data_IF_653356815429
#
_entry.id   IF_653356815429
#
_cell.length_a   1.000
_cell.length_b   1.000
_cell.length_c   1.000
_cell.angle_alpha   90.00
_cell.angle_beta   90.00
_cell.angle_gamma   90.00
#
_symmetry.space_group_name_H-M   'P 1'
#
loop_
_entity.id
_entity.type
_entity.pdbx_description
1 polymer ?
#
# COMPACT_ATOMS: atom_id res chain seq x y z
N UNK A 1 -48.47 22.74 -22.28
CA UNK A 1 -46.53 22.44 -22.65
C UNK A 1 -47.16 20.84 -22.25
N UNK A 2 -46.42 19.82 -22.59
CA UNK A 2 -46.50 18.98 -22.50
C UNK A 2 -44.89 18.54 -22.52
N UNK A 3 -43.96 17.86 -21.51
CA UNK A 3 -42.81 17.19 -21.63
C UNK A 3 -42.86 16.09 -22.65
N UNK A 4 -41.29 16.62 -23.26
CA UNK A 4 -41.51 15.53 -24.58
C UNK A 4 -40.25 14.42 -23.91
N UNK A 5 -40.82 12.90 -23.95
CA UNK A 5 -40.34 12.19 -23.45
C UNK A 5 -39.44 11.72 -24.69
N UNK A 6 -37.75 11.82 -24.39
CA UNK A 6 -36.96 11.17 -25.11
C UNK A 6 -37.22 10.12 -25.57
N UNK A 7 -37.15 9.84 -26.99
CA UNK A 7 -37.68 8.80 -27.66
C UNK A 7 -36.21 7.44 -27.27
N UNK A 8 -37.19 6.50 -26.97
CA UNK A 8 -35.92 5.02 -26.43
C UNK A 8 -35.08 4.90 -28.02
N UNK A 9 -35.43 5.05 -29.24
CA UNK A 9 -34.09 4.59 -29.60
C UNK A 9 -32.60 5.83 -29.63
N UNK A 10 -32.66 6.53 -28.94
CA UNK A 10 -31.54 7.11 -28.68
C UNK A 10 -30.47 6.53 -27.24
N UNK A 11 -30.95 5.60 -26.95
CA UNK A 11 -29.98 4.46 -26.10
C UNK A 11 -29.13 3.76 -26.57
N UNK A 12 -29.28 3.18 -28.09
CA UNK A 12 -29.05 1.89 -29.03
C UNK A 12 -27.87 2.68 -29.75
N UNK A 13 -27.38 4.07 -29.62
CA UNK A 13 -25.92 4.70 -30.05
C UNK A 13 -24.89 4.77 -28.72
N UNK A 14 -25.39 4.09 -27.53
CA UNK A 14 -24.31 3.47 -26.06
C UNK A 14 -23.36 2.41 -26.45
N UNK A 15 -23.48 1.77 -27.19
CA UNK A 15 -23.30 0.54 -27.35
C UNK A 15 -21.77 0.29 -28.97
N UNK A 16 -21.14 1.70 -29.14
CA UNK A 16 -20.40 1.33 -29.91
C UNK A 16 -19.09 0.92 -29.27
N UNK A 17 -18.30 0.08 -29.32
CA UNK A 17 -17.03 -0.53 -28.34
C UNK A 17 -16.27 0.53 -29.34
N UNK A 18 -15.92 0.94 -30.29
CA UNK A 18 -14.81 1.82 -30.77
C UNK A 18 -15.26 3.73 -30.05
N UNK A 19 -16.39 3.54 -29.19
CA UNK A 19 -16.68 5.36 -29.29
C UNK A 19 -16.40 5.27 -27.42
N UNK A 20 -16.77 4.23 -26.97
CA UNK A 20 -16.25 4.25 -25.46
C UNK A 20 -14.71 4.72 -25.61
N UNK A 21 -14.47 6.21 -25.11
CA UNK A 21 -13.73 6.90 -25.06
C UNK A 21 -12.82 5.89 -23.81
N UNK A 22 -11.30 4.91 -24.34
CA UNK A 22 -10.69 3.97 -24.11
C UNK A 22 -10.01 4.81 -23.23
N UNK A 23 -10.34 5.45 -21.81
CA UNK A 23 -9.98 5.48 -20.55
C UNK A 23 -8.79 4.20 -20.69
N UNK A 24 -7.48 3.92 -20.77
CA UNK A 24 -6.96 2.90 -20.35
C UNK A 24 -6.71 2.82 -18.93
N UNK A 25 -6.98 1.78 -18.28
CA UNK A 25 -7.03 1.77 -16.72
C UNK A 25 -5.75 2.58 -16.55
N UNK A 26 -6.71 3.96 -15.68
CA UNK A 26 -5.85 4.84 -15.41
C UNK A 26 -4.05 4.51 -14.98
N UNK A 27 -3.31 5.07 -16.03
CA UNK A 27 -2.00 4.20 -15.60
C UNK A 27 -1.83 4.80 -14.33
N UNK A 28 -1.83 4.11 -13.39
CA UNK A 28 -1.54 4.19 -11.57
C UNK A 28 -0.10 5.41 -11.54
N UNK A 29 -1.08 6.75 -11.49
CA UNK A 29 -0.24 7.93 -11.30
C UNK A 29 1.01 7.34 -10.22
N UNK A 30 2.46 7.32 -10.42
CA UNK A 30 3.10 7.41 -9.63
C UNK A 30 2.82 8.03 -8.36
N UNK A 31 3.28 7.55 -7.23
CA UNK A 31 2.72 8.86 -6.52
C UNK A 31 3.99 9.46 -6.10
N UNK A 32 2.94 10.78 -6.10
CA UNK A 32 4.31 12.06 -5.95
C UNK A 32 5.33 11.98 -4.89
N UNK A 33 6.34 11.74 -5.51
CA UNK A 33 7.91 11.88 -4.81
C UNK A 33 8.11 11.61 -3.20
N UNK A 34 7.64 12.70 -2.54
CA UNK A 34 7.58 13.29 -1.19
C UNK A 34 6.62 11.56 -0.66
N UNK A 35 5.67 10.84 -1.17
CA UNK A 35 4.66 10.06 -0.74
C UNK A 35 5.41 8.66 -0.94
N UNK A 36 6.18 8.41 -2.10
CA UNK A 36 6.90 7.53 -2.29
C UNK A 36 8.13 7.18 -1.76
N UNK A 37 8.96 8.23 -1.24
CA UNK A 37 10.27 8.43 -0.61
C UNK A 37 9.92 8.06 0.71
N UNK A 38 8.58 8.22 1.70
CA UNK A 38 8.04 8.15 2.97
C UNK A 38 7.63 6.37 2.97
N UNK A 39 7.13 5.97 1.98
CA UNK A 39 6.84 4.54 1.24
C UNK A 39 8.10 3.75 1.50
N UNK A 40 9.32 4.26 1.09
CA UNK A 40 10.74 3.84 0.95
C UNK A 40 11.14 4.09 2.54
N UNK A 41 11.14 4.86 2.90
CA UNK A 41 11.71 5.45 4.43
C UNK A 41 11.21 4.45 5.61
N UNK A 42 9.85 3.83 5.44
CA UNK A 42 8.94 3.16 6.24
C UNK A 42 9.30 1.54 6.02
N UNK A 43 9.44 1.05 5.09
CA UNK A 43 10.00 -0.19 4.47
C UNK A 43 11.12 -0.21 4.91
N UNK A 44 12.01 0.47 4.83
CA UNK A 44 13.31 0.37 4.81
C UNK A 44 13.52 0.27 7.03
N UNK A 45 12.47 1.25 7.81
CA UNK A 45 12.46 1.02 9.05
C UNK A 45 11.86 0.19 9.76
N UNK A 46 10.70 -0.59 9.19
CA UNK A 46 10.19 -2.07 9.42
C UNK A 46 10.77 -3.08 8.87
N UNK A 47 12.13 -3.07 8.09
CA UNK A 47 12.84 -3.90 8.13
C UNK A 47 13.75 -3.79 8.56
N UNK A 48 14.17 -3.19 8.76
CA UNK A 48 15.63 -2.89 10.27
C UNK A 48 14.59 -3.30 11.70
N UNK A 49 13.84 -3.02 12.01
CA UNK A 49 12.52 -3.00 13.53
C UNK A 49 12.63 -4.40 13.59
N UNK A 50 12.05 -5.13 12.60
CA UNK A 50 11.83 -6.49 12.39
C UNK A 50 12.81 -7.94 12.79
N UNK A 51 14.15 -7.19 11.59
CA UNK A 51 15.34 -8.18 11.69
C UNK A 51 16.07 -7.87 13.12
N UNK A 52 15.78 -6.51 13.25
CA UNK A 52 16.80 -6.01 14.91
C UNK A 52 15.78 -7.12 16.05
N UNK A 53 14.62 -6.82 16.16
CA UNK A 53 13.78 -8.07 17.30
C UNK A 53 13.65 -9.92 16.96
N UNK A 54 13.82 -10.10 15.58
CA UNK A 54 14.40 -11.46 15.28
C UNK A 54 15.75 -11.72 15.57
N UNK A 55 17.16 -11.12 15.39
CA UNK A 55 18.15 -11.66 16.33
C UNK A 55 18.25 -11.12 17.53
N UNK A 56 17.49 -10.22 18.48
CA UNK A 56 17.54 -10.32 19.60
C UNK A 56 16.02 -11.27 20.54
N UNK A 57 15.55 -12.47 19.51
CA UNK A 57 15.11 -13.34 20.17
C UNK A 57 13.51 -12.53 20.84
N UNK A 58 12.96 -11.38 20.30
CA UNK A 58 11.79 -10.69 21.07
C UNK A 58 10.62 -11.11 19.68
N UNK A 59 10.05 -12.12 20.06
CA UNK A 59 8.68 -12.65 19.24
C UNK A 59 9.46 -13.15 17.83
N UNK A 60 10.47 -13.62 17.42
CA UNK A 60 11.48 -14.11 16.77
C UNK A 60 10.96 -14.80 15.47
N UNK A 61 9.75 -15.41 15.74
CA UNK A 61 9.42 -16.35 14.21
C UNK A 61 8.57 -15.00 13.09
N UNK A 62 7.30 -14.34 14.43
CA UNK A 62 7.09 -13.28 13.32
C UNK A 62 7.84 -12.39 13.20
N UNK A 63 8.61 -11.57 14.05
CA UNK A 63 9.54 -10.54 13.74
C UNK A 63 10.77 -10.91 12.51
N UNK A 64 11.68 -12.54 12.31
CA UNK A 64 11.73 -12.81 11.22
C UNK A 64 11.08 -12.74 10.27
N UNK A 65 9.90 -13.15 9.78
CA UNK A 65 8.55 -13.41 8.93
C UNK A 65 8.16 -11.80 8.52
N UNK A 66 8.08 -10.94 9.26
CA UNK A 66 7.85 -9.77 8.78
C UNK A 66 9.30 -8.70 8.47
N UNK A 67 10.64 -9.43 8.73
CA UNK A 67 11.66 -8.46 8.39
C UNK A 67 12.18 -9.13 6.88
N UNK A 68 11.51 -10.52 6.30
CA UNK A 68 11.40 -10.71 5.15
C UNK A 68 10.57 -10.69 4.31
N UNK A 69 9.26 -9.86 4.76
CA UNK A 69 8.30 -9.28 3.99
C UNK A 69 8.47 -8.09 3.80
N UNK A 70 8.76 -7.10 4.54
CA UNK A 70 9.29 -5.76 4.26
C UNK A 70 10.61 -5.93 3.43
N UNK A 71 11.56 -6.63 3.63
CA UNK A 71 12.77 -6.50 2.85
C UNK A 71 12.35 -6.86 1.57
N UNK A 72 11.37 -7.75 1.13
CA UNK A 72 11.06 -8.00 -0.83
C UNK A 72 10.28 -7.36 -1.05
N UNK A 73 10.20 -5.64 -0.18
CA UNK A 73 8.79 -4.76 -0.93
C UNK A 73 10.47 -3.63 -1.06
N UNK A 74 11.23 -4.03 -0.68
CA UNK A 74 12.63 -2.82 -0.76
C UNK A 74 13.17 -2.80 -2.44
N UNK A 75 12.49 -1.36 -2.43
CA UNK A 75 13.50 -1.18 -4.48
C UNK A 75 11.98 -1.55 -5.20
N UNK A 76 10.92 -1.25 -4.80
CA UNK A 76 9.72 -1.78 -5.34
C UNK A 76 9.33 -0.06 -5.39
N UNK A 77 8.60 0.17 -6.43
CA UNK A 77 7.57 1.17 -6.55
C UNK A 77 6.68 1.59 -5.67
N UNK A 78 6.55 2.39 -4.45
CA UNK A 78 5.64 2.63 -3.66
C UNK A 78 3.91 2.92 -4.81
N UNK A 79 2.75 1.88 -4.22
CA UNK A 79 1.51 1.91 -4.22
C UNK A 79 0.97 2.62 -2.87
N UNK A 80 -0.73 3.51 -3.45
CA UNK A 80 -1.37 3.46 -2.84
C UNK A 80 -1.62 2.52 -1.73
N UNK A 81 -1.93 1.44 -1.56
CA UNK A 81 -1.98 0.09 -0.87
C UNK A 81 -0.95 0.32 0.10
N UNK A 82 0.67 0.27 -0.10
CA UNK A 82 1.34 0.40 0.82
C UNK A 82 1.18 1.80 2.31
N UNK A 83 0.66 2.33 1.66
CA UNK A 83 0.31 3.25 3.11
C UNK A 83 -0.51 2.53 4.25
N UNK A 84 -1.62 1.78 3.79
CA UNK A 84 -2.10 1.43 4.53
C UNK A 84 -1.07 0.12 5.17
N UNK A 85 -0.75 -0.91 4.43
CA UNK A 85 0.66 -2.18 5.00
C UNK A 85 1.41 -1.49 5.90
N UNK A 86 1.93 -0.29 5.62
CA UNK A 86 2.74 0.10 6.20
C UNK A 86 2.40 0.82 7.45
N UNK A 87 1.04 1.49 7.88
CA UNK A 87 0.79 1.84 8.87
C UNK A 87 0.56 0.26 9.69
N UNK A 88 -0.33 -0.66 9.20
CA UNK A 88 -0.52 -1.85 10.22
C UNK A 88 0.81 -2.31 10.74
N UNK A 89 1.26 -2.47 10.13
CA UNK A 89 3.09 -2.99 10.70
C UNK A 89 3.53 -1.88 11.59
N UNK A 90 3.52 -0.97 11.85
CA UNK A 90 3.59 0.18 12.37
C UNK A 90 3.10 -0.49 13.86
N UNK A 91 1.56 -0.56 13.71
CA UNK A 91 0.62 -0.57 14.62
C UNK A 91 1.05 -2.22 15.37
N UNK A 92 1.19 -3.67 14.61
CA UNK A 92 1.72 -4.47 14.84
C UNK A 92 3.31 -4.43 16.08
N UNK A 93 3.79 -3.58 15.93
CA UNK A 93 5.57 -2.88 16.36
C UNK A 93 4.91 -2.65 17.49
N UNK A 94 4.14 -1.96 17.91
CA UNK A 94 3.49 -1.26 18.84
C UNK A 94 3.01 -2.17 19.71
N UNK A 95 1.86 -3.02 19.15
CA UNK A 95 1.27 -4.38 19.59
C UNK A 95 2.40 -5.32 20.66
N UNK A 96 2.89 -5.64 19.96
CA UNK A 96 3.93 -6.74 20.47
C UNK A 96 5.44 -5.75 21.01
N UNK A 97 5.01 -4.62 21.21
CA UNK A 97 5.95 -3.76 22.59
C UNK A 97 7.66 -3.82 21.78
N UNK A 98 7.41 -4.20 20.54
CA UNK A 98 9.35 -4.29 19.93
C UNK A 98 10.29 -3.54 19.99
N UNK A 99 9.65 -2.39 19.95
CA UNK A 99 10.87 -0.95 19.68
C UNK A 99 11.02 -0.83 21.64
N UNK A 100 10.17 -0.89 22.28
CA UNK A 100 10.49 -0.49 24.22
C UNK A 100 11.37 -1.91 24.36
N UNK A 101 10.78 -2.84 24.15
CA UNK A 101 11.61 -4.65 24.16
C UNK A 101 13.46 -4.08 23.68
N UNK A 102 13.42 -3.71 22.55
CA UNK A 102 14.32 -3.69 22.03
C UNK A 102 15.59 -2.61 22.74
N UNK A 103 14.95 -1.38 23.12
CA UNK A 103 15.34 -0.21 23.78
C UNK A 103 15.79 -0.46 25.00
N UNK A 104 15.17 -1.82 25.61
CA UNK A 104 15.52 -2.31 27.13
C UNK A 104 17.07 -3.34 27.12
N UNK A 105 17.15 -4.01 26.15
CA UNK A 105 18.21 -4.85 25.64
C UNK A 105 19.77 -4.20 25.31
N UNK A 106 19.42 -2.81 25.54
CA UNK A 106 20.63 -1.91 25.16
C UNK A 106 21.31 -1.74 27.03
#
# INVERSE_FOLDING_TARGET
MQPSILSLDALDDLDDPARGTYLPPEPLMPLPTAAAAEITFCTSWLTYMFGRAALAGIQPQISLEQAEQWAGRMGKAGHLQDFGDVQDAFQELALYGIEELLWKER
#
